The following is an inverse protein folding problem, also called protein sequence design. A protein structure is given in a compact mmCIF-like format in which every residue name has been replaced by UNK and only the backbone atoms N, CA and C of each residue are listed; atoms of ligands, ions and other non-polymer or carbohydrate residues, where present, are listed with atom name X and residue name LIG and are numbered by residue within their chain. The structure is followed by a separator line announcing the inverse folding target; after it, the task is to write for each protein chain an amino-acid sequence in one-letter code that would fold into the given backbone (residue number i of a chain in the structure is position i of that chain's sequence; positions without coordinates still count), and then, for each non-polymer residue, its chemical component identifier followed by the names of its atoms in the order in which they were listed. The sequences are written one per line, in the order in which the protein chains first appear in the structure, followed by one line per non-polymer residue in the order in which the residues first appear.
data_IF_880828023268
#
_entry.id   IF_880828023268
#
_cell.length_a   1.000
_cell.length_b   1.000
_cell.length_c   1.000
_cell.angle_alpha   90.00
_cell.angle_beta   90.00
_cell.angle_gamma   90.00
#
_symmetry.space_group_name_H-M   'P 1'
#
loop_
_entity.id
_entity.type
_entity.pdbx_description
1 polymer ?
#
# COMPACT_ATOMS: atom_id res chain seq x y z
N UNK A 1 27.73 -20.81 -37.94
CA UNK A 1 26.87 -21.28 -37.56
C UNK A 1 25.49 -20.30 -36.31
N UNK A 2 25.33 -19.31 -36.77
CA UNK A 2 24.51 -18.38 -36.14
C UNK A 2 23.33 -18.89 -35.14
N UNK A 3 23.27 -18.80 -33.47
CA UNK A 3 22.43 -19.33 -32.61
C UNK A 3 20.70 -19.01 -33.12
N UNK A 4 20.26 -20.51 -33.00
CA UNK A 4 18.33 -19.95 -32.83
C UNK A 4 17.90 -19.23 -32.54
N UNK A 5 16.76 -18.30 -33.02
CA UNK A 5 16.52 -16.90 -32.49
C UNK A 5 15.44 -17.32 -31.31
N UNK A 6 15.84 -17.18 -30.12
CA UNK A 6 15.26 -17.38 -28.81
C UNK A 6 13.11 -16.74 -29.01
N UNK A 7 12.53 -17.54 -28.99
CA UNK A 7 11.14 -17.56 -28.86
C UNK A 7 10.83 -16.34 -27.87
N UNK A 8 10.00 -15.51 -28.25
CA UNK A 8 10.06 -13.96 -27.23
C UNK A 8 8.65 -14.18 -26.71
N UNK A 9 7.67 -15.24 -27.05
CA UNK A 9 6.44 -15.36 -26.59
C UNK A 9 5.87 -16.82 -26.05
N UNK A 10 5.75 -16.75 -24.74
CA UNK A 10 5.25 -17.60 -24.60
C UNK A 10 3.28 -17.56 -24.49
N UNK A 11 2.68 -18.27 -24.83
CA UNK A 11 0.84 -18.49 -24.87
C UNK A 11 0.23 -19.34 -23.99
N UNK A 12 -0.06 -19.16 -22.80
CA UNK A 12 -0.76 -20.20 -22.17
C UNK A 12 -2.47 -20.60 -22.10
N UNK A 13 -2.92 -21.42 -22.76
CA UNK A 13 -4.28 -21.60 -22.59
C UNK A 13 -4.23 -22.93 -21.38
N UNK A 14 -5.72 -22.78 -21.12
CA UNK A 14 -6.34 -23.56 -20.06
C UNK A 14 -7.61 -23.82 -19.92
N UNK A 15 -7.71 -24.91 -20.08
CA UNK A 15 -9.92 -25.29 -20.02
C UNK A 15 -9.68 -25.76 -17.97
N UNK A 16 -10.36 -25.01 -17.37
CA UNK A 16 -10.38 -25.47 -16.13
C UNK A 16 -12.57 -25.32 -16.02
N UNK A 17 -12.52 -26.59 -15.08
CA UNK A 17 -14.34 -26.86 -14.66
C UNK A 17 -13.97 -26.44 -13.55
N UNK A 18 -14.79 -25.79 -12.97
CA UNK A 18 -15.20 -25.02 -11.14
C UNK A 18 -16.82 -25.67 -11.27
N UNK A 19 -17.07 -26.60 -9.52
CA UNK A 19 -18.04 -26.48 -9.75
C UNK A 19 -18.82 -26.31 -8.04
N UNK A 20 -19.75 -25.81 -8.04
CA UNK A 20 -20.17 -25.35 -6.84
C UNK A 20 -19.89 -24.47 -6.49
N UNK A 21 -18.95 -23.97 -6.81
CA UNK A 21 -18.15 -22.39 -6.43
C UNK A 21 -18.47 -20.94 -7.16
N UNK A 22 -18.36 -19.89 -5.99
CA UNK A 22 -18.38 -18.76 -6.31
C UNK A 22 -17.16 -17.74 -6.34
N UNK A 23 -16.55 -17.90 -7.27
CA UNK A 23 -14.88 -16.86 -7.15
C UNK A 23 -14.95 -15.86 -7.26
N UNK A 24 -16.21 -15.08 -7.75
CA UNK A 24 -16.40 -13.49 -8.36
C UNK A 24 -17.46 -13.32 -8.17
N UNK A 25 -17.60 -12.40 -7.02
CA UNK A 25 -18.82 -11.86 -6.99
C UNK A 25 -19.36 -10.38 -7.19
N UNK A 26 -20.70 -9.70 -7.67
CA UNK A 26 -20.58 -8.62 -8.02
C UNK A 26 -21.28 -7.83 -6.73
N UNK A 27 -21.59 -6.53 -7.13
CA UNK A 27 -22.33 -5.88 -5.91
C UNK A 27 -22.97 -6.41 -5.04
N UNK A 28 -24.20 -6.92 -5.48
CA UNK A 28 -25.82 -7.76 -5.55
C UNK A 28 -24.73 -9.10 -4.30
N UNK A 29 -23.47 -9.73 -4.81
CA UNK A 29 -23.35 -10.89 -4.30
C UNK A 29 -23.50 -11.80 -4.97
N UNK A 30 -24.25 -11.65 -6.43
CA UNK A 30 -24.25 -12.86 -7.06
C UNK A 30 -23.13 -13.01 -8.06
N UNK A 31 -23.43 -14.41 -8.97
CA UNK A 31 -21.56 -14.19 -9.79
C UNK A 31 -21.40 -13.01 -10.92
N UNK A 32 -20.40 -12.40 -11.24
CA UNK A 32 -20.09 -11.55 -11.93
C UNK A 32 -20.15 -12.48 -13.22
N UNK A 33 -21.13 -12.24 -14.14
CA UNK A 33 -21.53 -12.32 -15.36
C UNK A 33 -20.20 -11.50 -16.71
N UNK A 34 -20.48 -11.86 -18.10
CA UNK A 34 -20.24 -11.23 -19.08
C UNK A 34 -21.02 -11.76 -20.59
N UNK A 35 -21.38 -11.39 -21.48
CA UNK A 35 -22.22 -12.00 -22.86
C UNK A 35 -21.01 -11.84 -23.35
N UNK A 36 -20.61 -13.45 -23.57
CA UNK A 36 -20.13 -13.65 -25.07
C UNK A 36 -20.44 -14.97 -25.76
N UNK A 37 -20.43 -14.29 -27.14
CA UNK A 37 -20.98 -15.38 -28.09
C UNK A 37 -22.71 -15.16 -27.66
N UNK A 38 -23.34 -14.08 -27.79
CA UNK A 38 -24.83 -14.09 -27.15
C UNK A 38 -25.47 -14.57 -26.30
N UNK A 39 -24.61 -15.30 -25.31
CA UNK A 39 -24.95 -16.14 -24.06
C UNK A 39 -24.25 -15.69 -22.95
N UNK A 40 -24.83 -15.19 -21.55
CA UNK A 40 -24.67 -15.34 -20.17
C UNK A 40 -23.48 -16.09 -20.19
N UNK A 41 -22.35 -15.47 -19.54
CA UNK A 41 -21.23 -16.55 -18.79
C UNK A 41 -21.00 -16.22 -17.51
N UNK A 42 -20.60 -17.20 -16.72
CA UNK A 42 -19.91 -16.50 -15.43
C UNK A 42 -18.40 -16.09 -15.55
N UNK A 43 -17.84 -15.22 -14.98
CA UNK A 43 -16.35 -14.52 -15.20
C UNK A 43 -15.71 -14.55 -14.31
N UNK A 44 -14.82 -15.48 -14.21
CA UNK A 44 -13.20 -15.02 -13.32
C UNK A 44 -12.69 -13.62 -14.14
N UNK A 45 -12.44 -12.77 -13.43
CA UNK A 45 -12.17 -11.31 -13.52
C UNK A 45 -10.59 -11.74 -13.79
N UNK A 46 -9.85 -10.82 -14.51
CA UNK A 46 -8.24 -10.78 -14.63
C UNK A 46 -7.39 -10.27 -12.97
N UNK A 47 -8.30 -9.45 -12.50
CA UNK A 47 -7.74 -8.83 -11.33
C UNK A 47 -8.00 -10.12 -10.32
N UNK A 48 -8.67 -10.64 -10.51
CA UNK A 48 -9.35 -11.87 -9.19
C UNK A 48 -7.63 -12.88 -9.70
N UNK A 49 -8.03 -13.59 -10.69
CA UNK A 49 -6.94 -14.72 -11.37
C UNK A 49 -5.46 -13.81 -10.75
N UNK A 50 -4.98 -12.85 -11.54
CA UNK A 50 -3.99 -12.49 -10.94
C UNK A 50 -3.46 -12.14 -9.54
N UNK A 51 -4.13 -11.89 -8.58
CA UNK A 51 -4.38 -11.42 -7.29
C UNK A 51 -3.64 -13.11 -6.88
N UNK A 52 -4.65 -13.98 -7.20
CA UNK A 52 -4.35 -15.66 -7.04
C UNK A 52 -3.45 -16.07 -7.05
N UNK A 53 -2.86 -15.48 -8.02
CA UNK A 53 -1.37 -16.18 -8.80
C UNK A 53 -0.16 -15.44 -7.97
N UNK A 54 0.01 -14.03 -8.11
CA UNK A 54 0.87 -13.37 -7.52
C UNK A 54 1.23 -13.95 -5.82
N UNK A 55 -0.06 -13.84 -5.11
CA UNK A 55 -0.33 -14.32 -3.58
C UNK A 55 0.14 -15.97 -3.29
N UNK A 56 0.19 -17.12 -3.94
CA UNK A 56 0.52 -18.10 -4.19
C UNK A 56 2.25 -18.07 -4.23
N UNK A 57 2.52 -17.47 -5.67
CA UNK A 57 4.18 -17.51 -6.13
C UNK A 57 4.60 -16.62 -4.56
N UNK A 58 4.20 -15.58 -4.19
CA UNK A 58 4.88 -14.65 -2.82
C UNK A 58 4.97 -15.63 -1.98
N UNK A 59 3.90 -16.51 -1.29
CA UNK A 59 3.39 -17.33 -0.09
C UNK A 59 4.88 -18.36 -0.59
N UNK A 60 4.54 -19.03 -1.69
CA UNK A 60 5.99 -19.84 -1.60
C UNK A 60 7.38 -19.35 -1.94
N UNK A 61 7.52 -18.37 -2.21
CA UNK A 61 8.70 -17.81 -2.18
C UNK A 61 9.13 -17.22 -0.56
N UNK A 62 8.27 -16.89 -0.25
CA UNK A 62 8.36 -16.83 1.21
C UNK A 62 9.01 -17.94 2.06
N UNK A 63 8.10 -18.99 1.90
CA UNK A 63 8.39 -20.13 2.36
C UNK A 63 9.56 -21.26 1.96
N UNK A 64 10.38 -20.12 1.03
CA UNK A 64 12.12 -20.85 0.69
C UNK A 64 11.17 -21.68 -0.16
N UNK A 65 10.34 -21.68 -0.95
CA UNK A 65 10.33 -22.51 -1.93
C UNK A 65 9.94 -22.20 -3.94
N UNK A 66 10.49 -22.90 -4.55
CA UNK A 66 10.24 -22.56 -6.20
C UNK A 66 11.33 -21.22 -6.90
N UNK A 67 10.75 -21.20 -7.66
CA UNK A 67 12.08 -20.32 -8.79
C UNK A 67 12.19 -18.92 -8.39
N UNK A 68 11.04 -18.49 -7.19
CA UNK A 68 11.38 -16.99 -6.58
C UNK A 68 11.96 -16.89 -5.74
N UNK A 69 12.51 -17.67 -4.63
CA UNK A 69 13.04 -17.94 -3.69
C UNK A 69 13.97 -16.33 -3.35
N UNK A 70 15.28 -16.31 -4.29
CA UNK A 70 15.86 -15.29 -4.45
C UNK A 70 15.20 -13.45 -4.65
N UNK A 71 14.07 -14.00 -4.96
CA UNK A 71 12.87 -12.36 -5.40
C UNK A 71 12.18 -11.97 -4.20
N UNK A 72 12.51 -10.32 -3.51
CA UNK A 72 11.80 -9.47 -2.58
C UNK A 72 10.63 -9.62 -3.36
N UNK A 73 9.29 -9.95 -3.01
CA UNK A 73 8.31 -9.26 -3.39
C UNK A 73 7.61 -8.06 -2.66
N UNK A 74 7.29 -8.13 -4.06
CA UNK A 74 6.83 -6.30 -3.39
C UNK A 74 4.99 -6.22 -2.69
N UNK A 75 5.11 -5.17 -1.56
CA UNK A 75 3.76 -5.15 -1.19
C UNK A 75 3.20 -3.73 -1.68
N UNK A 76 1.92 -4.19 -1.87
CA UNK A 76 1.05 -3.12 -2.18
C UNK A 76 0.16 -2.68 -1.64
N UNK A 77 0.41 -1.20 -0.36
CA UNK A 77 -0.37 -1.02 0.96
C UNK A 77 0.13 0.41 0.84
N UNK A 78 -0.65 1.04 1.46
CA UNK A 78 -1.53 2.77 2.03
C UNK A 78 -0.46 2.94 3.47
N UNK A 79 -0.21 1.99 4.05
CA UNK A 79 0.07 1.83 5.64
C UNK A 79 1.90 2.07 5.84
N UNK A 80 2.67 2.72 4.92
CA UNK A 80 4.07 2.37 4.64
C UNK A 80 4.83 3.50 6.02
N UNK A 81 4.11 4.19 6.43
CA UNK A 81 4.27 5.17 7.90
C UNK A 81 4.16 4.17 8.68
N UNK A 82 3.26 3.32 9.13
CA UNK A 82 2.88 2.30 10.39
C UNK A 82 4.22 0.82 10.08
N UNK A 83 4.39 0.70 9.06
CA UNK A 83 5.06 -0.45 8.59
C UNK A 83 6.52 0.03 9.09
N UNK A 84 6.91 1.23 8.34
CA UNK A 84 8.37 1.75 9.07
C UNK A 84 8.19 1.96 10.45
N UNK A 85 7.37 2.57 11.04
CA UNK A 85 6.86 2.82 12.47
C UNK A 85 7.51 1.44 13.58
N UNK A 86 6.51 0.43 13.09
CA UNK A 86 6.53 -0.55 13.19
C UNK A 86 8.01 -1.64 13.24
N UNK A 87 8.85 -1.16 12.60
CA UNK A 87 10.27 -1.69 12.35
C UNK A 87 11.33 -0.60 13.42
N UNK A 88 10.92 0.29 13.28
CA UNK A 88 11.94 1.50 14.54
C UNK A 88 11.67 0.91 15.58
N UNK A 89 9.89 0.71 16.43
CA UNK A 89 10.18 -0.48 17.76
C UNK A 89 10.77 -1.79 17.69
N UNK A 90 10.31 -1.86 16.39
CA UNK A 90 10.79 -3.74 17.03
C UNK A 90 12.27 -4.26 16.89
N UNK A 91 13.18 -3.13 15.66
CA UNK A 91 14.22 -3.20 15.72
C UNK A 91 15.61 -2.52 16.58
N UNK A 92 14.94 -1.32 16.65
CA UNK A 92 15.38 -0.25 17.05
C UNK A 92 15.06 0.40 18.73
N UNK A 93 13.94 -0.30 19.27
CA UNK A 93 13.59 0.14 20.31
C UNK A 93 12.81 1.28 20.43
N UNK A 94 12.45 1.92 19.63
CA UNK A 94 11.80 3.61 19.37
C UNK A 94 10.54 3.34 20.27
N UNK A 95 10.00 4.90 20.58
CA UNK A 95 8.87 4.69 21.37
C UNK A 95 7.68 5.11 20.09
N UNK A 96 6.97 4.08 20.36
CA UNK A 96 5.67 4.24 19.31
C UNK A 96 5.38 5.39 18.63
N UNK A 97 5.10 6.57 19.69
CA UNK A 97 4.34 7.35 18.87
C UNK A 97 5.18 8.45 18.73
N UNK A 98 6.06 8.56 19.07
CA UNK A 98 7.94 8.99 18.32
C UNK A 98 7.86 8.29 16.73
N UNK A 99 8.17 6.53 16.61
CA UNK A 99 8.12 6.36 15.46
C UNK A 99 7.15 6.40 14.72
N UNK A 100 6.13 6.54 14.80
CA UNK A 100 5.19 7.01 13.73
C UNK A 100 4.98 8.46 13.23
N UNK A 101 5.12 9.06 14.05
CA UNK A 101 5.57 10.46 13.67
C UNK A 101 6.45 10.89 13.02
N UNK A 102 7.61 10.40 13.27
CA UNK A 102 9.08 10.37 12.28
C UNK A 102 8.45 9.83 11.06
N UNK A 103 7.90 8.41 11.15
CA UNK A 103 8.13 7.79 9.86
C UNK A 103 6.78 8.43 8.89
N UNK A 104 5.69 8.84 9.07
CA UNK A 104 4.84 10.13 8.73
C UNK A 104 5.21 11.14 8.31
N UNK A 105 6.15 11.97 8.83
CA UNK A 105 6.74 13.22 8.14
C UNK A 105 7.81 13.01 7.12
N UNK A 106 8.92 11.99 7.45
CA UNK A 106 9.92 11.90 6.28
C UNK A 106 9.08 11.17 5.12
N UNK A 107 8.28 10.24 5.64
CA UNK A 107 7.52 9.74 4.06
C UNK A 107 6.51 10.95 3.32
N UNK A 108 6.36 12.14 4.23
CA UNK A 108 5.15 13.28 3.61
C UNK A 108 6.16 14.03 3.18
N UNK A 109 7.71 14.34 3.13
CA UNK A 109 8.44 15.00 2.95
C UNK A 109 8.93 14.86 1.47
N UNK A 110 8.47 13.07 0.93
CA UNK A 110 8.99 13.09 0.18
C UNK A 110 7.95 12.95 -1.29
N UNK A 111 6.98 14.06 -0.94
CA UNK A 111 5.90 14.47 -1.71
C UNK A 111 4.11 13.57 -1.39
N UNK A 112 4.46 12.74 -0.39
CA UNK A 112 2.89 11.71 -0.51
C UNK A 112 2.39 12.40 0.41
N UNK A 113 1.32 12.32 -0.33
CA UNK A 113 -0.13 12.94 0.80
C UNK A 113 -0.45 12.08 1.50
N UNK A 114 -1.03 12.54 2.76
CA UNK A 114 -1.26 11.46 3.63
C UNK A 114 -2.99 11.83 4.24
N UNK A 115 -3.86 10.93 4.45
CA UNK A 115 -5.08 11.21 5.52
C UNK A 115 -5.42 11.96 6.60
N UNK A 116 -7.12 12.59 6.42
CA UNK A 116 -7.13 13.23 7.51
C UNK A 116 -6.24 13.49 8.74
N UNK A 117 -5.67 14.26 9.33
CA UNK A 117 -4.98 14.12 10.66
C UNK A 117 -6.37 14.02 11.51
N UNK A 118 -7.13 14.93 11.68
CA UNK A 118 -8.29 14.39 12.46
C UNK A 118 -9.29 13.13 12.65
N UNK A 119 -9.06 12.24 11.52
CA UNK A 119 -9.37 10.85 12.01
C UNK A 119 -8.48 9.95 11.50
N UNK A 120 -8.37 9.46 12.95
CA UNK A 120 -7.17 8.26 13.37
C UNK A 120 -7.22 6.85 12.29
N UNK A 121 -8.42 6.71 11.70
CA UNK A 121 -8.35 5.60 11.28
C UNK A 121 -7.33 5.80 9.83
N UNK A 122 -7.12 6.88 9.38
CA UNK A 122 -6.66 7.44 8.17
C UNK A 122 -4.91 7.84 8.03
N UNK A 123 -5.17 8.86 9.34
CA UNK A 123 -4.26 10.06 9.65
C UNK A 123 -2.73 9.54 9.24
N UNK A 124 -2.58 8.28 9.36
CA UNK A 124 -1.02 7.32 9.00
C UNK A 124 -0.71 6.66 7.81
N UNK A 125 -2.35 7.13 6.79
CA UNK A 125 -2.14 6.03 5.63
C UNK A 125 -2.16 6.90 4.92
N UNK A 126 -1.01 7.29 3.64
CA UNK A 126 -1.14 7.28 2.49
C UNK A 126 -2.46 7.62 1.84
N UNK A 127 -2.49 8.65 0.83
CA UNK A 127 -3.96 8.70 0.19
C UNK A 127 -4.05 7.86 -0.85
N UNK A 128 -3.03 7.39 -1.55
CA UNK A 128 -2.50 6.64 -2.74
C UNK A 128 -2.05 5.34 -2.35
N UNK A 129 -2.34 4.23 -2.75
CA UNK A 129 -1.75 3.18 -2.62
C UNK A 129 -0.40 2.84 -3.55
N UNK A 130 0.87 2.15 -2.57
CA UNK A 130 1.98 2.23 -3.19
C UNK A 130 2.25 1.22 -2.92
N UNK A 131 2.59 0.67 -4.34
CA UNK A 131 3.60 -0.81 -4.41
C UNK A 131 5.33 -0.71 -4.23
N UNK A 132 5.58 -0.97 -3.47
CA UNK A 132 7.15 -1.12 -2.93
C UNK A 132 8.14 -2.47 -2.54
N UNK A 133 8.91 -2.67 -2.95
CA UNK A 133 9.68 -3.99 -1.86
C UNK A 133 9.62 -4.25 -0.70
N UNK A 134 8.92 -5.52 0.24
CA UNK A 134 8.61 -5.91 1.26
C UNK A 134 9.47 -5.01 2.32
N UNK A 135 10.74 -5.12 2.08
CA UNK A 135 11.62 -4.79 3.18
C UNK A 135 11.59 -3.41 2.99
N UNK A 136 11.21 -2.54 2.24
CA UNK A 136 11.04 -1.09 2.01
C UNK A 136 11.11 -0.18 3.63
N UNK A 137 9.91 -0.36 4.35
CA UNK A 137 9.32 -0.69 5.82
C UNK A 137 11.06 -0.28 6.51
N UNK A 138 11.38 -1.35 6.62
CA UNK A 138 12.54 -1.84 7.59
C UNK A 138 13.78 -1.32 6.99
N UNK A 139 14.38 -0.93 5.74
CA UNK A 139 15.25 0.20 5.11
C UNK A 139 15.15 1.37 5.72
N UNK A 140 13.78 1.97 5.27
CA UNK A 140 13.75 3.42 5.91
C UNK A 140 13.70 3.49 7.17
N UNK A 141 13.70 2.38 8.01
CA UNK A 141 13.37 2.54 9.63
C UNK A 141 14.97 2.42 9.92
N UNK A 142 15.86 1.49 9.70
CA UNK A 142 17.42 1.40 9.31
C UNK A 142 18.04 2.80 8.98
N UNK A 143 17.63 3.22 8.31
CA UNK A 143 18.21 4.77 7.80
C UNK A 143 17.99 5.60 9.08
N UNK A 144 16.78 5.66 9.01
CA UNK A 144 15.95 6.88 9.95
C UNK A 144 16.66 6.70 11.78
N UNK A 145 17.03 5.39 12.18
CA UNK A 145 17.93 5.30 13.43
C UNK A 145 19.22 5.06 13.48
N UNK A 146 19.85 4.78 12.21
CA UNK A 146 21.45 5.19 12.22
C UNK A 146 21.53 6.98 12.14
N UNK A 147 20.39 7.63 11.83
CA UNK A 147 20.64 9.21 12.09
C UNK A 147 19.67 9.53 13.38
N UNK A 148 19.43 8.80 14.20
CA UNK A 148 17.94 9.32 15.46
C UNK A 148 17.64 10.56 15.58
N UNK A 149 18.92 11.03 16.21
CA UNK A 149 18.95 12.83 16.39
C UNK A 149 18.60 13.58 15.54
N UNK A 150 19.43 13.64 14.27
CA UNK A 150 18.49 14.56 13.20
C UNK A 150 17.92 14.00 12.43
N UNK A 151 16.96 12.97 12.78
CA UNK A 151 16.16 12.63 11.71
C UNK A 151 14.80 13.07 12.75
N UNK A 152 15.03 12.75 14.06
CA UNK A 152 14.04 13.26 15.20
C UNK A 152 14.00 14.46 15.02
N UNK A 153 14.99 15.49 15.08
CA UNK A 153 15.01 17.25 14.88
C UNK A 153 14.39 17.55 13.69
N UNK A 154 14.74 16.80 12.52
CA UNK A 154 13.80 17.29 11.18
C UNK A 154 12.71 16.97 11.42
N UNK A 155 12.17 15.81 11.83
CA UNK A 155 10.64 15.17 11.97
C UNK A 155 9.80 16.46 12.52
N UNK A 156 10.39 16.77 13.70
CA UNK A 156 10.17 17.93 14.90
C UNK A 156 9.64 19.57 13.97
N UNK A 157 10.48 19.78 13.00
CA UNK A 157 10.76 21.19 12.83
C UNK A 157 9.90 21.03 11.06
N UNK A 158 10.24 20.02 10.64
CA UNK A 158 8.69 19.90 9.57
C UNK A 158 7.08 19.50 9.31
N UNK A 159 7.11 19.22 11.12
CA UNK A 159 5.47 18.90 11.25
C UNK A 159 4.96 20.41 11.52
N UNK A 160 5.97 21.48 12.66
CA UNK A 160 5.72 22.30 12.81
C UNK A 160 5.60 23.49 11.41
N UNK A 161 6.61 23.48 10.61
CA UNK A 161 6.47 23.93 9.28
C UNK A 161 5.09 23.43 8.49
N UNK A 162 4.57 22.25 8.50
CA UNK A 162 3.33 21.92 7.82
C UNK A 162 2.21 22.58 8.71
N UNK A 163 2.18 22.44 9.91
CA UNK A 163 1.17 22.95 10.65
C UNK A 163 0.82 24.57 11.13
N UNK A 164 2.20 25.29 10.62
CA UNK A 164 1.84 26.86 9.68
C UNK A 164 1.65 27.52 8.51
N UNK A 165 2.13 26.22 7.99
CA UNK A 165 1.73 25.79 5.85
C UNK A 165 0.05 25.91 6.37
N UNK A 166 -0.39 25.22 6.99
CA UNK A 166 -2.03 25.04 6.87
C UNK A 166 -2.97 26.17 6.83
N UNK A 167 -3.81 26.24 5.54
CA UNK A 167 -4.43 27.66 6.11
C UNK A 167 -5.15 28.14 7.21
N UNK A 168 -4.92 29.39 7.90
CA UNK A 168 -6.31 29.24 8.82
C UNK A 168 -7.58 29.76 8.64
N UNK A 169 -8.12 28.74 7.85
CA UNK A 169 -9.98 28.60 7.18
C UNK A 169 -10.24 28.18 8.39
N UNK A 170 -10.57 28.46 9.78
CA UNK A 170 -11.10 28.08 10.67
C UNK A 170 -11.46 28.61 11.70
N UNK A 171 -11.18 30.56 11.42
CA UNK A 171 -12.06 31.14 12.28
C UNK A 171 -13.19 31.95 11.18
N UNK A 172 -14.34 30.61 11.25
CA UNK A 172 -15.19 31.46 10.56
C UNK A 172 -16.12 32.05 11.60
N UNK A 173 -15.98 33.53 11.81
CA UNK A 173 -16.99 34.66 12.29
C UNK A 173 -18.62 34.24 12.61
N UNK A 174 -18.80 33.63 13.53
CA UNK A 174 -20.35 33.69 14.26
C UNK A 174 -21.03 34.90 13.84
N UNK A 175 -21.89 35.08 12.57
CA UNK A 175 -22.34 36.51 12.81
C UNK A 175 -23.51 36.32 13.62
N UNK A 176 -23.63 36.95 15.01
CA UNK A 176 -24.50 36.94 15.46
C UNK A 176 -25.79 37.63 14.76
N UNK A 177 -27.33 36.29 14.35
CA UNK A 177 -28.27 36.83 14.40
C UNK A 177 -28.78 37.51 15.29
N UNK A 178 -28.76 38.63 15.66
CA UNK A 178 -29.96 39.25 16.55
C UNK A 178 -31.03 39.95 15.58
N UNK A 179 -31.84 39.53 14.96
CA UNK A 179 -32.99 40.25 14.61
C UNK A 179 -34.27 40.40 15.31
N UNK A 180 -35.43 41.77 15.31
CA UNK A 180 -35.78 42.08 15.98
C UNK A 180 -37.01 41.79 16.56
#
# INVERSE_FOLDING_TARGET
MSAPARPRFLSLHLLETLVAVLPVRDENGAPKTIVYGGVERHLITSQARRRAERMYSRDRANAGKGPLVEYSMGVRTREWALKTAKALEDRHGWERERAVATARAVLQATGLKFGDPAKATVAHLTKVLLFAPADAGERIADHLAAHEEKAVAWAEGYREAEQSRAPAFARVVRFDHVMP
#
